data_IF_355147066227
#
_entry.id   IF_355147066227
#
_cell.length_a   1.000
_cell.length_b   1.000
_cell.length_c   1.000
_cell.angle_alpha   90.00
_cell.angle_beta   90.00
_cell.angle_gamma   90.00
#
_symmetry.space_group_name_H-M   'P 1'
#
loop_
_entity.id
_entity.type
_entity.pdbx_description
1 polymer ?
#
# COMPACT_ATOMS: atom_id res chain seq x y z
N UNK A 1 -30.53 -9.87 35.78
CA UNK A 1 -31.66 -8.62 34.85
C UNK A 1 -30.95 -8.96 33.90
N UNK A 2 -31.37 -9.23 33.03
CA UNK A 2 -30.96 -9.73 31.18
C UNK A 2 -31.70 -7.97 30.61
N UNK A 3 -30.55 -7.34 30.34
CA UNK A 3 -30.78 -6.05 29.16
C UNK A 3 -31.77 -6.65 28.18
N UNK A 4 -32.67 -6.57 28.03
CA UNK A 4 -33.57 -6.72 26.64
C UNK A 4 -32.96 -5.63 25.74
N UNK A 5 -32.21 -6.17 24.33
CA UNK A 5 -31.87 -5.00 23.25
C UNK A 5 -33.05 -4.77 22.71
N UNK A 6 -32.19 -2.95 22.27
CA UNK A 6 -33.05 -2.35 22.03
C UNK A 6 -34.11 -3.18 20.49
N UNK A 7 -35.07 -2.27 19.98
CA UNK A 7 -35.74 -2.85 18.42
C UNK A 7 -34.26 -2.66 17.52
N UNK A 8 -33.51 -1.19 17.83
CA UNK A 8 -33.01 -0.53 16.84
C UNK A 8 -31.35 -1.36 16.82
N UNK A 9 -30.66 -2.26 17.43
CA UNK A 9 -30.16 -3.10 17.97
C UNK A 9 -30.32 -4.47 17.57
N UNK A 10 -31.59 -4.84 17.35
CA UNK A 10 -31.97 -6.13 16.98
C UNK A 10 -32.18 -5.94 15.68
N UNK A 11 -32.88 -4.79 14.56
CA UNK A 11 -33.04 -4.55 13.51
C UNK A 11 -31.65 -4.43 12.60
N UNK A 12 -30.24 -3.95 13.56
CA UNK A 12 -28.86 -3.93 13.06
C UNK A 12 -28.17 -5.00 12.70
N UNK A 13 -28.56 -6.22 13.91
CA UNK A 13 -28.07 -7.36 13.78
C UNK A 13 -28.14 -8.21 12.53
N UNK A 14 -30.09 -7.88 12.03
CA UNK A 14 -30.28 -8.82 11.17
C UNK A 14 -30.09 -8.16 10.45
N UNK A 15 -30.00 -6.53 9.96
CA UNK A 15 -29.06 -6.12 8.44
C UNK A 15 -27.56 -6.61 8.42
N UNK A 16 -26.93 -7.27 9.86
CA UNK A 16 -25.69 -7.65 9.35
C UNK A 16 -26.07 -8.90 8.77
N UNK A 17 -26.72 -9.81 9.60
CA UNK A 17 -26.43 -11.66 9.24
C UNK A 17 -27.50 -12.12 8.19
N UNK A 18 -28.37 -11.23 7.56
CA UNK A 18 -29.38 -12.45 7.28
C UNK A 18 -29.51 -12.09 5.62
N UNK A 19 -29.28 -12.96 4.77
CA UNK A 19 -29.92 -12.42 3.21
C UNK A 19 -31.48 -12.16 2.70
N UNK A 20 -31.88 -11.64 1.97
CA UNK A 20 -32.91 -11.63 1.44
C UNK A 20 -33.97 -11.87 2.02
N UNK A 21 -34.00 -13.70 1.77
CA UNK A 21 -34.85 -14.71 1.78
C UNK A 21 -35.36 -15.10 3.27
N UNK A 22 -34.61 -15.01 3.77
CA UNK A 22 -34.47 -14.96 5.38
C UNK A 22 -35.39 -13.27 6.19
N UNK A 23 -34.74 -12.20 5.85
CA UNK A 23 -35.24 -11.00 5.90
C UNK A 23 -37.02 -11.16 5.74
N UNK A 24 -37.24 -11.56 3.98
CA UNK A 24 -38.67 -11.77 3.87
C UNK A 24 -39.40 -12.97 4.60
N UNK A 25 -38.98 -13.97 5.28
CA UNK A 25 -39.63 -14.98 5.93
C UNK A 25 -40.03 -14.25 7.38
N UNK A 26 -39.00 -13.38 8.01
CA UNK A 26 -38.97 -13.20 9.38
C UNK A 26 -40.22 -11.90 9.34
N UNK A 27 -40.00 -11.00 8.29
CA UNK A 27 -40.87 -10.22 8.16
C UNK A 27 -42.68 -10.34 8.08
N UNK A 28 -42.74 -11.78 7.37
CA UNK A 28 -43.92 -12.31 7.46
C UNK A 28 -44.78 -12.46 8.85
N UNK A 29 -43.70 -12.99 9.98
CA UNK A 29 -43.93 -13.13 10.92
C UNK A 29 -44.18 -12.08 12.13
N UNK A 30 -43.40 -10.52 12.19
CA UNK A 30 -43.16 -9.69 12.98
C UNK A 30 -43.56 -8.15 12.38
N UNK A 31 -44.05 -7.50 12.85
CA UNK A 31 -45.06 -6.45 12.31
C UNK A 31 -43.84 -5.15 12.16
N UNK A 32 -43.40 -5.18 13.34
CA UNK A 32 -41.72 -4.01 13.21
C UNK A 32 -40.99 -4.81 12.23
N UNK A 33 -40.62 -5.50 12.05
CA UNK A 33 -39.91 -6.06 10.79
C UNK A 33 -40.02 -5.68 9.49
N UNK A 34 -41.17 -6.05 9.19
CA UNK A 34 -42.01 -5.67 8.43
C UNK A 34 -41.98 -4.12 7.98
N UNK A 35 -41.89 -3.64 8.67
CA UNK A 35 -42.15 -1.65 8.89
C UNK A 35 -40.67 -1.29 8.48
N UNK A 36 -39.90 -1.94 9.27
CA UNK A 36 -38.32 -1.35 8.45
C UNK A 36 -38.36 -1.91 7.50
N UNK A 37 -38.42 -3.21 6.90
CA UNK A 37 -38.18 -3.44 5.36
C UNK A 37 -38.87 -2.88 4.30
N UNK A 38 -39.82 -1.96 4.75
CA UNK A 38 -40.58 -0.98 3.85
C UNK A 38 -39.51 0.28 4.14
N UNK A 39 -39.25 0.62 4.53
CA UNK A 39 -38.29 1.78 4.36
C UNK A 39 -36.74 1.83 3.57
N UNK A 40 -37.07 2.51 2.94
CA UNK A 40 -35.65 2.51 1.81
C UNK A 40 -34.18 2.63 2.08
N UNK A 41 -34.45 3.45 3.55
CA UNK A 41 -33.01 3.72 4.24
C UNK A 41 -32.48 2.44 4.63
N UNK A 42 -33.19 1.62 5.27
CA UNK A 42 -32.90 -0.32 5.56
C UNK A 42 -31.94 -0.85 4.61
N UNK A 43 -32.65 -0.77 3.04
CA UNK A 43 -32.01 -1.38 2.33
C UNK A 43 -30.95 -0.53 1.44
N UNK A 44 -30.62 1.05 1.28
CA UNK A 44 -29.26 1.33 1.60
C UNK A 44 -28.01 1.21 2.51
N UNK A 45 -28.22 1.14 3.89
CA UNK A 45 -27.49 0.63 4.34
C UNK A 45 -27.21 -1.03 4.11
N UNK A 46 -27.79 -1.79 3.92
CA UNK A 46 -28.23 -3.07 3.53
C UNK A 46 -27.08 -3.37 2.48
N UNK A 47 -27.10 -2.51 1.22
CA UNK A 47 -26.18 -2.34 -0.11
C UNK A 47 -25.10 -1.96 0.52
N UNK A 48 -24.50 -0.85 1.09
CA UNK A 48 -23.28 -0.44 1.71
C UNK A 48 -22.97 -1.56 2.15
N UNK A 49 -23.69 -1.94 2.73
CA UNK A 49 -22.46 -3.76 4.30
C UNK A 49 -22.38 -4.49 3.22
N UNK A 50 -22.99 -5.30 1.92
CA UNK A 50 -23.03 -6.22 1.08
C UNK A 50 -22.41 -5.64 0.13
N UNK A 51 -22.64 -5.13 -0.31
CA UNK A 51 -22.00 -4.01 -1.78
C UNK A 51 -20.76 -3.11 -1.59
N UNK A 52 -20.45 -2.43 -0.68
CA UNK A 52 -19.38 -1.56 -0.20
C UNK A 52 -20.95 -0.08 -0.45
N UNK A 53 -20.04 1.06 -0.27
CA UNK A 53 -20.67 2.82 -0.72
C UNK A 53 -20.21 3.06 -1.38
N UNK A 54 -20.60 2.17 -2.70
CA UNK A 54 -20.10 2.29 -4.25
C UNK A 54 -20.51 4.29 -4.33
N UNK A 55 -21.53 4.25 -4.59
CA UNK A 55 -22.11 5.66 -4.77
C UNK A 55 -21.56 6.76 -4.75
N UNK A 56 -21.82 6.24 -3.38
CA UNK A 56 -20.15 7.52 -2.54
C UNK A 56 -19.09 7.51 -3.07
N UNK A 57 -18.36 5.94 -3.10
CA UNK A 57 -16.68 6.40 -3.76
C UNK A 57 -16.82 6.73 -5.35
N UNK A 58 -17.90 6.62 -6.34
CA UNK A 58 -17.79 7.09 -7.36
C UNK A 58 -18.19 8.72 -7.52
N UNK A 59 -18.73 9.11 -6.79
CA UNK A 59 -19.17 11.01 -5.96
C UNK A 59 -17.87 11.63 -6.28
N UNK A 60 -16.81 10.62 -4.89
CA UNK A 60 -15.58 11.09 -4.81
C UNK A 60 -14.78 11.68 -5.84
N UNK A 61 -14.63 10.94 -7.14
CA UNK A 61 -14.09 11.03 -8.42
C UNK A 61 -14.53 11.77 -8.98
N UNK A 62 -16.06 12.22 -9.14
CA UNK A 62 -16.46 13.33 -9.54
C UNK A 62 -16.13 14.71 -9.28
N UNK A 63 -15.67 14.55 -7.72
CA UNK A 63 -15.10 15.63 -7.15
C UNK A 63 -13.29 16.21 -7.67
N UNK A 64 -12.91 15.32 -8.94
CA UNK A 64 -11.46 15.19 -9.10
C UNK A 64 -11.17 15.92 -10.19
N UNK A 65 -9.69 15.90 -10.53
CA UNK A 65 -9.56 15.97 -12.15
C UNK A 65 -9.83 14.70 -13.30
N UNK A 66 -10.31 13.84 -12.42
CA UNK A 66 -10.56 12.18 -13.34
C UNK A 66 -11.85 11.95 -13.81
N UNK A 67 -11.50 11.71 -15.23
CA UNK A 67 -13.11 11.49 -16.14
C UNK A 67 -13.20 9.98 -16.00
N UNK A 68 -14.17 9.50 -15.03
CA UNK A 68 -14.99 8.65 -15.10
C UNK A 68 -15.72 7.65 -16.16
N UNK A 69 -15.46 7.18 -16.47
CA UNK A 69 -16.33 6.26 -17.89
C UNK A 69 -17.96 6.37 -17.92
N UNK A 70 -18.06 7.09 -19.25
CA UNK A 70 -19.44 7.20 -18.69
C UNK A 70 -20.83 6.65 -18.61
N UNK A 71 -20.53 4.76 -18.43
CA UNK A 71 -21.51 3.59 -18.25
C UNK A 71 -22.02 4.36 -16.75
N UNK A 72 -20.67 4.07 -15.85
CA UNK A 72 -20.51 4.35 -14.38
C UNK A 72 -22.02 5.15 -13.94
N UNK A 73 -21.19 6.44 -14.77
CA UNK A 73 -21.93 7.95 -14.27
C UNK A 73 -23.29 7.64 -14.92
N UNK A 74 -24.18 6.81 -15.79
CA UNK A 74 -25.45 6.78 -15.82
C UNK A 74 -26.02 5.67 -14.70
N UNK A 75 -25.03 4.85 -13.80
CA UNK A 75 -25.60 3.75 -13.06
C UNK A 75 -25.02 4.54 -11.67
N UNK A 76 -24.11 5.09 -11.46
CA UNK A 76 -23.60 5.97 -10.03
C UNK A 76 -24.08 7.23 -9.47
N UNK A 77 -24.24 8.47 -10.96
CA UNK A 77 -24.41 9.53 -10.59
C UNK A 77 -25.87 9.83 -9.45
N UNK A 78 -26.83 8.97 -9.77
CA UNK A 78 -27.98 9.16 -8.91
C UNK A 78 -28.84 7.64 -8.36
N UNK A 79 -28.84 7.96 -6.80
CA UNK A 79 -29.73 6.39 -6.20
C UNK A 79 -30.63 5.89 -7.28
N UNK A 80 -30.65 4.82 -6.88
CA UNK A 80 -32.01 3.77 -7.69
C UNK A 80 -32.87 4.34 -8.14
N UNK A 81 -33.63 5.15 -9.35
CA UNK A 81 -34.89 5.13 -9.66
C UNK A 81 -35.77 4.34 -9.27
N UNK A 82 -35.79 3.14 -9.11
CA UNK A 82 -36.34 2.02 -8.33
C UNK A 82 -36.74 1.73 -7.33
N UNK A 83 -35.97 2.31 -6.14
CA UNK A 83 -35.48 2.52 -4.65
C UNK A 83 -34.65 1.22 -4.67
N UNK A 84 -33.88 1.48 -3.31
CA UNK A 84 -33.03 0.41 -2.65
C UNK A 84 -33.01 -1.20 -2.30
N UNK A 85 -34.77 -1.06 -2.44
CA UNK A 85 -34.92 -2.83 -2.39
C UNK A 85 -35.08 -3.62 -3.65
N UNK A 86 -35.07 -3.09 -4.56
CA UNK A 86 -35.38 -3.18 -5.94
C UNK A 86 -33.54 -3.47 -6.46
N UNK A 87 -32.86 -3.10 -6.56
CA UNK A 87 -31.71 -2.64 -6.48
C UNK A 87 -30.79 -3.43 -5.74
N UNK A 88 -30.92 -4.10 -4.48
CA UNK A 88 -30.37 -4.94 -4.04
C UNK A 88 -30.79 -5.73 -4.21
N UNK A 89 -31.77 -6.30 -4.28
CA UNK A 89 -32.78 -7.35 -4.66
C UNK A 89 -31.79 -8.15 -5.90
N UNK A 90 -31.93 -7.21 -7.10
CA UNK A 90 -31.11 -7.40 -8.42
C UNK A 90 -29.80 -7.68 -8.66
N UNK A 91 -29.06 -6.72 -7.45
CA UNK A 91 -27.69 -6.98 -7.66
C UNK A 91 -27.47 -8.11 -6.71
N UNK A 92 -28.09 -8.49 -5.50
CA UNK A 92 -28.19 -10.21 -5.08
C UNK A 92 -28.08 -10.91 -5.39
N UNK A 93 -28.83 -11.09 -6.80
CA UNK A 93 -29.90 -12.14 -7.62
C UNK A 93 -28.48 -12.38 -8.68
N UNK A 94 -28.06 -11.59 -9.30
CA UNK A 94 -27.31 -11.46 -10.09
C UNK A 94 -25.85 -12.31 -9.77
N UNK A 95 -26.14 -11.77 -8.47
CA UNK A 95 -24.38 -12.04 -7.74
C UNK A 95 -24.26 -13.55 -7.23
N UNK A 96 -25.56 -13.75 -6.96
CA UNK A 96 -25.85 -15.46 -6.89
C UNK A 96 -25.86 -16.46 -7.65
N UNK A 97 -26.06 -15.83 -9.61
CA UNK A 97 -26.34 -16.68 -10.33
C UNK A 97 -24.72 -16.75 -10.97
N UNK A 98 -23.96 -15.88 -10.52
CA UNK A 98 -22.48 -15.64 -11.07
C UNK A 98 -21.14 -16.93 -10.53
N UNK A 99 -20.52 -17.32 -11.38
CA UNK A 99 -19.28 -18.30 -11.02
C UNK A 99 -18.36 -17.36 -10.36
N UNK A 100 -18.93 -17.24 -9.29
CA UNK A 100 -17.49 -16.20 -8.40
C UNK A 100 -16.15 -16.86 -8.42
N UNK A 101 -15.80 -18.27 -8.23
CA UNK A 101 -14.47 -18.72 -8.67
C UNK A 101 -13.76 -18.00 -9.72
N UNK A 102 -14.53 -18.16 -10.68
CA UNK A 102 -13.90 -17.53 -12.38
C UNK A 102 -13.29 -16.42 -12.08
N UNK A 103 -14.48 -15.95 -11.49
CA UNK A 103 -14.42 -14.24 -11.68
C UNK A 103 -13.46 -13.59 -10.94
N UNK A 104 -13.54 -14.38 -9.26
CA UNK A 104 -12.42 -14.02 -8.67
C UNK A 104 -10.99 -14.05 -8.80
N UNK A 105 -10.90 -15.03 -9.74
CA UNK A 105 -9.51 -15.56 -10.64
C UNK A 105 -9.25 -14.63 -11.65
N UNK A 106 -10.11 -14.29 -12.82
CA UNK A 106 -9.56 -12.97 -13.66
C UNK A 106 -9.72 -11.86 -13.00
N UNK A 107 -10.61 -11.44 -12.11
CA UNK A 107 -10.50 -9.98 -11.24
C UNK A 107 -9.12 -9.78 -10.19
N UNK A 108 -8.68 -10.90 -10.02
CA UNK A 108 -7.26 -11.04 -9.28
C UNK A 108 -6.15 -10.06 -9.88
N UNK A 109 -5.88 -10.99 -11.20
CA UNK A 109 -4.78 -11.02 -12.51
C UNK A 109 -5.22 -9.05 -12.70
N UNK A 110 -6.69 -8.55 -12.63
CA UNK A 110 -6.68 -7.57 -12.96
C UNK A 110 -6.11 -6.06 -12.60
N UNK A 111 -6.27 -6.56 -11.12
CA UNK A 111 -6.07 -5.78 -10.35
C UNK A 111 -4.60 -5.66 -9.91
N UNK A 112 -4.05 -6.67 -9.81
CA UNK A 112 -2.26 -6.44 -9.74
C UNK A 112 -2.03 -5.63 -11.00
N UNK A 113 -2.50 -5.97 -12.16
CA UNK A 113 -1.87 -5.42 -13.48
C UNK A 113 -2.53 -3.51 -13.26
N UNK A 114 -3.21 -3.42 -12.72
CA UNK A 114 -4.08 -1.93 -12.44
C UNK A 114 -3.15 -1.32 -11.09
N UNK A 115 -2.33 -1.96 -10.23
CA UNK A 115 -1.41 -1.51 -9.29
C UNK A 115 -0.39 -1.46 -9.79
N UNK A 116 0.48 -2.51 -10.62
CA UNK A 116 1.76 -1.99 -11.36
C UNK A 116 1.56 -0.94 -12.45
N UNK A 117 0.57 -0.35 -12.68
CA UNK A 117 -0.16 0.78 -13.86
C UNK A 117 -0.18 1.74 -12.84
N UNK A 118 -0.59 1.42 -11.76
CA UNK A 118 -0.76 3.04 -10.98
C UNK A 118 0.93 3.59 -10.58
N UNK A 119 1.57 2.58 -10.39
CA UNK A 119 2.47 2.74 -9.90
C UNK A 119 3.96 3.73 -10.96
N UNK A 120 3.00 2.88 -12.23
CA UNK A 120 4.31 3.74 -13.01
C UNK A 120 3.44 4.69 -13.88
N UNK A 121 1.80 4.97 -13.73
CA UNK A 121 1.12 6.70 -13.81
C UNK A 121 1.56 7.72 -12.49
N UNK A 122 2.11 7.37 -11.31
CA UNK A 122 2.77 8.05 -10.17
C UNK A 122 3.96 8.14 -10.89
N UNK A 123 5.13 7.62 -11.09
CA UNK A 123 6.02 7.70 -11.40
C UNK A 123 6.62 8.52 -12.77
N UNK A 124 5.37 8.56 -13.97
CA UNK A 124 5.35 9.41 -15.02
C UNK A 124 4.42 10.60 -14.79
N UNK A 125 3.97 10.89 -13.67
CA UNK A 125 3.11 12.07 -13.72
C UNK A 125 1.96 11.87 -14.70
N UNK A 126 1.25 11.08 -14.83
CA UNK A 126 0.37 10.77 -15.91
C UNK A 126 -1.02 10.46 -15.46
N UNK A 127 -1.15 11.80 -15.37
CA UNK A 127 -2.70 12.14 -14.24
C UNK A 127 -3.70 11.18 -15.07
N UNK A 128 -4.14 11.26 -16.56
CA UNK A 128 -4.98 10.74 -17.29
C UNK A 128 -4.72 9.03 -17.27
N UNK A 129 -4.05 8.42 -17.05
CA UNK A 129 -4.43 7.04 -16.84
C UNK A 129 -5.31 6.70 -15.48
N UNK A 130 -5.29 7.58 -14.71
CA UNK A 130 -5.80 7.43 -13.50
C UNK A 130 -7.30 7.11 -14.52
N UNK A 131 -7.77 8.02 -15.22
CA UNK A 131 -9.21 7.47 -15.75
C UNK A 131 -9.85 6.10 -15.95
N UNK A 132 -8.72 5.22 -16.58
CA UNK A 132 -9.03 4.25 -16.76
C UNK A 132 -9.05 3.12 -15.74
N UNK A 133 -8.31 3.44 -14.95
CA UNK A 133 -7.85 2.60 -13.44
C UNK A 133 -9.25 2.82 -12.51
N UNK A 134 -9.38 4.02 -12.65
CA UNK A 134 -10.90 4.10 -11.41
C UNK A 134 -11.72 3.61 -12.04
N UNK A 135 -12.09 3.39 -13.59
CA UNK A 135 -13.31 3.36 -14.17
C UNK A 135 -13.02 1.71 -13.91
N UNK A 136 -11.77 1.01 -14.13
CA UNK A 136 -11.47 -0.53 -13.72
C UNK A 136 -11.81 -1.27 -12.81
N UNK A 137 -11.59 -0.21 -11.40
CA UNK A 137 -11.36 -0.99 -10.34
C UNK A 137 -13.33 -0.43 -9.88
N UNK A 138 -14.04 0.48 -10.16
CA UNK A 138 -15.08 0.26 -9.99
C UNK A 138 -16.24 -0.58 -10.68
N UNK A 139 -16.07 -1.03 -11.95
CA UNK A 139 -16.60 -2.12 -12.06
C UNK A 139 -16.08 -3.55 -11.72
N UNK A 140 -15.25 -3.65 -11.46
CA UNK A 140 -14.62 -5.11 -10.89
C UNK A 140 -15.66 -4.86 -9.32
N UNK A 141 -15.44 -3.50 -8.30
CA UNK A 141 -15.78 -3.76 -7.33
C UNK A 141 -17.75 -3.94 -7.75
N UNK A 142 -18.07 -3.40 -8.74
CA UNK A 142 -19.86 -3.85 -8.79
C UNK A 142 -19.87 -5.40 -8.81
N UNK A 143 -19.10 -6.35 -9.39
CA UNK A 143 -19.18 -7.92 -9.95
C UNK A 143 -18.40 -8.12 -8.11
N UNK A 144 -17.76 -7.87 -7.83
CA UNK A 144 -16.89 -8.53 -6.27
C UNK A 144 -16.41 -7.11 -5.50
N UNK A 145 -17.48 -6.77 -4.52
CA UNK A 145 -17.44 -6.04 -3.50
C UNK A 145 -16.21 -6.22 -2.57
N UNK A 146 -15.81 -7.49 -2.63
CA UNK A 146 -15.12 -7.64 -1.37
C UNK A 146 -13.66 -7.67 -2.20
N UNK A 147 -13.60 -7.11 -3.02
CA UNK A 147 -11.85 -7.06 -3.84
C UNK A 147 -10.81 -6.40 -3.11
N UNK A 148 -10.48 -6.40 -2.04
CA UNK A 148 -9.62 -5.25 -1.63
C UNK A 148 -8.80 -4.78 -2.31
N UNK A 149 -7.76 -5.00 -3.00
CA UNK A 149 -6.92 -4.60 -4.24
C UNK A 149 -7.67 -3.25 -5.03
N UNK A 150 -8.55 -3.25 -5.36
CA UNK A 150 -9.47 -2.16 -5.87
C UNK A 150 -9.60 -0.84 -4.76
N UNK A 151 -10.31 -1.14 -3.73
CA UNK A 151 -10.16 -0.31 -2.43
C UNK A 151 -8.75 0.42 -2.53
N UNK A 152 -7.72 -0.22 -2.06
CA UNK A 152 -6.11 0.02 -2.40
C UNK A 152 -5.69 0.95 -3.66
N UNK A 153 -6.61 0.55 -4.71
CA UNK A 153 -5.96 1.42 -5.69
C UNK A 153 -6.50 3.18 -6.17
N UNK A 154 -7.57 2.51 -5.36
CA UNK A 154 -8.59 3.77 -5.45
C UNK A 154 -8.37 4.85 -4.40
N UNK A 155 -8.21 4.50 -2.95
CA UNK A 155 -7.40 4.97 -2.11
C UNK A 155 -6.56 5.83 -2.82
N UNK A 156 -5.13 5.14 -3.02
CA UNK A 156 -3.66 5.44 -3.44
C UNK A 156 -4.08 6.59 -4.82
N UNK A 157 -4.93 6.44 -5.36
CA UNK A 157 -5.40 7.53 -6.78
C UNK A 157 -5.43 9.12 -5.94
N UNK A 158 -7.01 8.67 -4.95
CA UNK A 158 -7.32 9.81 -4.36
C UNK A 158 -6.23 10.04 -3.38
N UNK A 159 -5.69 9.50 -2.67
CA UNK A 159 -4.43 10.29 -1.42
C UNK A 159 -3.48 11.31 -2.93
N UNK A 160 -2.91 10.79 -3.95
CA UNK A 160 -2.23 11.36 -4.92
C UNK A 160 -2.59 12.06 -5.46
N UNK A 161 -3.63 12.29 -5.02
CA UNK A 161 -4.61 13.67 -5.92
C UNK A 161 -4.96 14.44 -4.97
N UNK A 162 -4.72 13.99 -3.54
CA UNK A 162 -4.88 15.20 -2.39
C UNK A 162 -6.13 15.02 -1.72
N UNK A 163 -6.92 14.43 -1.76
CA UNK A 163 -8.07 14.05 -1.41
C UNK A 163 -8.15 13.00 -0.16
N UNK A 164 -7.16 13.09 1.05
CA UNK A 164 -6.95 12.39 2.01
C UNK A 164 -7.98 11.82 2.74
N UNK A 165 -9.14 13.09 3.37
CA UNK A 165 -10.46 12.45 3.55
C UNK A 165 -11.14 11.81 2.93
N UNK A 166 -11.67 11.44 1.56
CA UNK A 166 -11.61 10.41 0.79
C UNK A 166 -10.94 9.66 0.83
N UNK A 167 -9.74 9.79 0.70
CA UNK A 167 -8.75 8.18 0.34
C UNK A 167 -9.13 7.52 1.75
N UNK A 168 -9.04 8.07 3.00
CA UNK A 168 -9.42 7.56 4.25
C UNK A 168 -10.97 6.67 4.81
N UNK A 169 -11.96 7.64 3.84
CA UNK A 169 -13.06 6.60 3.80
C UNK A 169 -13.06 5.23 2.89
N UNK A 170 -12.51 5.58 1.87
CA UNK A 170 -12.25 4.48 0.95
C UNK A 170 -11.33 2.90 1.70
N UNK A 171 -10.37 3.26 2.32
CA UNK A 171 -9.55 2.46 3.04
C UNK A 171 -10.42 1.85 3.93
N UNK A 172 -10.93 2.68 4.80
CA UNK A 172 -12.05 2.19 5.63
C UNK A 172 -13.05 1.35 5.40
N UNK A 173 -13.67 1.56 4.41
CA UNK A 173 -14.96 0.55 3.34
C UNK A 173 -13.74 -0.26 2.53
N UNK A 174 -12.23 -0.12 2.23
CA UNK A 174 -12.04 -1.36 1.79
C UNK A 174 -11.49 -2.60 2.85
N UNK A 175 -11.13 -2.06 3.86
CA UNK A 175 -10.66 -2.93 5.53
C UNK A 175 -12.34 -4.15 6.07
N UNK A 176 -13.35 -3.25 5.50
CA UNK A 176 -14.58 -3.88 6.21
C UNK A 176 -15.12 -4.83 5.40
N UNK A 177 -14.80 -4.48 3.78
CA UNK A 177 -15.35 -5.21 2.88
C UNK A 177 -13.95 -6.66 2.72
N UNK A 178 -12.64 -6.50 3.04
CA UNK A 178 -11.73 -6.92 2.79
C UNK A 178 -10.51 -6.93 3.89
N UNK A 179 -11.23 -7.42 5.44
CA UNK A 179 -9.83 -7.50 6.08
C UNK A 179 -8.84 -8.04 6.38
N UNK A 180 -8.59 -8.92 5.06
CA UNK A 180 -7.47 -10.08 4.78
C UNK A 180 -6.32 -8.92 4.23
N UNK A 181 -6.86 -8.35 3.49
CA UNK A 181 -6.07 -7.70 2.49
C UNK A 181 -5.47 -6.49 3.65
N UNK A 182 -3.90 -6.76 3.90
CA UNK A 182 -3.23 -6.21 4.00
C UNK A 182 -2.63 -4.35 3.33
N UNK A 183 -2.28 -4.59 2.40
CA UNK A 183 -1.79 -3.28 1.65
C UNK A 183 -2.96 -1.94 2.51
N UNK A 184 -4.32 -2.43 2.46
CA UNK A 184 -4.81 -1.10 3.09
C UNK A 184 -4.32 -0.94 4.45
N UNK A 185 -3.91 -1.59 5.56
CA UNK A 185 -3.41 -1.45 6.74
C UNK A 185 -1.99 -0.48 6.69
N UNK A 186 -1.28 -0.45 5.59
CA UNK A 186 -0.13 -0.15 5.21
C UNK A 186 -0.25 1.37 5.03
N UNK A 187 -1.46 1.37 4.00
CA UNK A 187 -1.41 2.69 3.00
C UNK A 187 -2.41 3.78 4.23
N UNK A 188 -3.34 3.01 5.35
CA UNK A 188 -3.71 4.34 6.06
C UNK A 188 -2.57 4.36 7.36
N UNK A 189 -1.72 3.89 7.16
CA UNK A 189 -0.68 4.36 8.13
C UNK A 189 0.61 5.06 8.08
N UNK A 190 0.66 5.18 6.05
CA UNK A 190 1.51 6.22 5.64
C UNK A 190 0.30 7.53 5.71
N UNK A 191 -0.93 7.40 5.49
CA UNK A 191 -1.51 8.39 5.18
C UNK A 191 -1.95 9.55 6.63
N UNK A 192 -1.90 8.79 7.81
CA UNK A 192 -1.96 8.95 9.08
C UNK A 192 -0.21 9.70 9.54
N UNK A 193 0.19 9.14 9.28
CA UNK A 193 2.12 9.71 9.57
C UNK A 193 2.45 10.78 8.63
N UNK A 194 1.70 11.16 7.26
CA UNK A 194 1.82 12.27 6.60
C UNK A 194 0.69 13.16 7.08
N UNK A 195 -0.26 12.86 7.87
CA UNK A 195 -0.98 13.92 8.53
C UNK A 195 -0.68 14.52 9.84
N UNK A 196 -0.06 13.40 10.86
CA UNK A 196 0.86 13.92 11.85
C UNK A 196 2.27 14.98 12.03
N UNK A 197 2.68 14.56 10.56
CA UNK A 197 3.54 15.56 10.29
C UNK A 197 3.21 17.08 9.78
N UNK A 198 2.17 16.97 9.12
CA UNK A 198 1.44 18.63 8.73
C UNK A 198 0.76 19.14 9.93
N UNK A 199 0.19 18.24 10.94
CA UNK A 199 -0.22 18.59 11.83
C UNK A 199 0.50 19.60 13.56
N UNK A 200 1.92 18.97 13.27
CA UNK A 200 2.55 19.60 14.53
C UNK A 200 3.01 20.74 14.21
N UNK A 201 2.53 21.44 15.28
CA UNK A 201 2.67 22.67 15.83
C UNK A 201 4.03 22.78 15.03
N UNK A 202 4.39 24.44 14.28
CA UNK A 202 5.62 24.60 13.77
C UNK A 202 6.29 25.69 15.17
N UNK A 203 6.55 24.36 15.82
CA UNK A 203 7.95 24.90 17.15
C UNK A 203 8.63 26.39 16.73
N UNK A 204 8.70 27.42 16.79
CA UNK A 204 9.61 28.63 16.46
C UNK A 204 10.56 28.44 16.62
N UNK A 205 11.67 27.42 16.01
CA UNK A 205 12.86 27.58 15.38
C UNK A 205 12.86 28.79 14.87
N UNK A 206 14.15 29.54 15.50
CA UNK A 206 14.57 31.03 15.30
C UNK A 206 15.05 30.90 13.58
N UNK A 207 14.51 32.27 12.85
CA UNK A 207 14.39 32.04 11.56
C UNK A 207 16.13 31.83 10.77
N UNK A 208 16.11 31.42 10.17
CA UNK A 208 18.08 30.79 9.54
C UNK A 208 18.13 32.08 9.20
N UNK A 209 19.76 32.59 9.24
CA UNK A 209 19.85 34.00 8.58
C UNK A 209 19.89 33.80 6.89
N UNK A 210 19.19 34.88 6.08
CA UNK A 210 18.89 35.96 5.47
C UNK A 210 20.37 35.45 4.50
N UNK A 211 20.61 34.27 3.59
CA UNK A 211 21.10 34.41 2.27
C UNK A 211 20.45 33.87 1.11
N UNK A 212 19.90 34.87 0.30
CA UNK A 212 19.17 34.49 -1.00
C UNK A 212 18.41 33.63 -1.38
N UNK A 213 16.95 33.48 -1.75
CA UNK A 213 16.20 33.44 -2.73
C UNK A 213 16.72 32.08 -3.63
N UNK A 214 16.12 30.94 -3.01
CA UNK A 214 15.22 30.02 -4.18
C UNK A 214 14.45 29.27 -3.74
N UNK A 215 13.90 29.24 -2.89
CA UNK A 215 12.66 28.50 -2.23
C UNK A 215 11.68 27.86 -3.05
N UNK A 216 12.08 27.01 -4.09
CA UNK A 216 11.40 25.98 -4.35
C UNK A 216 10.69 25.27 -3.14
N UNK A 217 9.78 25.53 -2.81
CA UNK A 217 9.02 24.21 -2.11
C UNK A 217 9.33 22.38 -2.84
N UNK A 218 10.26 22.66 -2.20
CA UNK A 218 10.71 20.92 -2.59
C UNK A 218 9.67 20.37 -1.88
N UNK A 219 8.38 19.81 -2.39
CA UNK A 219 7.36 18.55 -2.50
C UNK A 219 8.14 17.92 -1.45
N UNK A 220 8.15 16.93 -0.41
CA UNK A 220 8.60 15.82 0.14
C UNK A 220 7.42 15.07 -0.15
N UNK A 221 7.83 14.52 -1.87
CA UNK A 221 7.41 13.22 -1.89
C UNK A 221 8.20 12.52 -0.57
N UNK A 222 7.47 11.31 -0.52
CA UNK A 222 8.09 10.26 -0.16
C UNK A 222 9.22 9.60 -1.05
N UNK A 223 10.38 10.66 -0.66
CA UNK A 223 11.75 10.18 -1.42
C UNK A 223 12.24 9.15 -1.28
N UNK A 224 11.86 7.79 -2.14
CA UNK A 224 12.82 6.47 -2.28
C UNK A 224 14.11 7.41 -2.27
N UNK A 225 14.34 6.33 -1.43
CA UNK A 225 16.14 6.52 -1.14
C UNK A 225 16.86 6.42 -2.71
N UNK A 226 17.33 8.05 -3.39
CA UNK A 226 17.95 7.68 -4.54
C UNK A 226 19.44 6.76 -4.59
N UNK A 227 19.49 5.45 -5.40
CA UNK A 227 20.31 4.69 -4.91
C UNK A 227 21.56 4.66 -6.48
N UNK A 228 21.06 5.77 -7.09
CA UNK A 228 22.03 6.79 -8.14
C UNK A 228 22.40 7.75 -7.75
N UNK A 229 23.07 8.46 -8.48
CA UNK A 229 23.56 9.84 -8.31
C UNK A 229 22.74 10.53 -9.43
N UNK A 230 22.57 12.09 -9.72
CA UNK A 230 21.75 12.28 -10.61
C UNK A 230 22.02 12.07 -12.26
N UNK A 231 23.23 11.52 -12.44
CA UNK A 231 23.91 11.87 -13.54
C UNK A 231 23.73 9.91 -13.82
N UNK A 232 23.27 8.94 -13.04
CA UNK A 232 23.02 7.78 -13.42
C UNK A 232 24.07 6.82 -13.64
N UNK A 233 25.61 7.48 -12.74
CA UNK A 233 26.82 6.58 -13.03
C UNK A 233 27.06 6.34 -11.65
N UNK A 234 27.03 6.60 -10.67
CA UNK A 234 27.42 6.50 -9.60
C UNK A 234 27.00 6.02 -8.43
N UNK A 235 27.11 5.47 -7.41
CA UNK A 235 26.31 5.23 -6.46
C UNK A 235 25.39 6.21 -5.58
N UNK A 236 24.50 6.69 -4.98
CA UNK A 236 23.99 7.85 -4.68
C UNK A 236 24.98 8.25 -3.06
N UNK A 237 25.18 9.34 -2.78
CA UNK A 237 26.07 9.91 -1.62
C UNK A 237 24.88 9.15 -0.53
N UNK A 238 23.89 9.28 0.02
CA UNK A 238 22.55 8.61 0.90
C UNK A 238 22.87 7.00 0.76
N UNK A 239 23.35 6.52 -0.48
CA UNK A 239 23.15 4.74 -0.43
C UNK A 239 24.95 4.59 -0.01
N UNK A 240 25.46 5.58 -0.29
CA UNK A 240 27.12 4.91 0.16
C UNK A 240 27.22 5.08 1.56
N UNK A 241 26.32 6.14 2.38
CA UNK A 241 26.03 6.13 3.77
C UNK A 241 25.90 4.87 4.23
N UNK A 242 24.51 4.38 3.69
CA UNK A 242 24.06 2.84 4.47
C UNK A 242 24.96 1.74 4.11
N UNK A 243 25.49 1.50 2.84
CA UNK A 243 26.29 0.84 2.47
C UNK A 243 27.68 0.42 3.30
N UNK A 244 28.21 1.92 3.69
CA UNK A 244 29.07 2.38 4.92
C UNK A 244 29.21 1.68 6.09
N UNK A 245 27.65 1.62 6.66
CA UNK A 245 27.28 1.19 8.03
C UNK A 245 27.37 -0.29 8.17
N UNK A 246 26.50 -0.86 6.98
CA UNK A 246 26.31 -2.19 6.74
C UNK A 246 27.56 -2.92 6.46
N UNK A 247 28.53 -2.32 6.07
CA UNK A 247 29.99 -3.10 6.08
C UNK A 247 30.64 -2.84 6.96
N UNK A 248 30.76 -1.59 8.27
CA UNK A 248 31.34 -1.35 9.30
C UNK A 248 30.56 -2.45 10.67
N UNK A 249 29.28 -2.97 10.34
CA UNK A 249 28.32 -3.71 11.00
C UNK A 249 28.84 -5.13 10.45
N UNK A 250 29.41 -5.66 9.59
CA UNK A 250 30.04 -7.26 9.18
C UNK A 250 31.13 -7.18 9.47
N UNK A 251 32.09 -5.87 9.17
CA UNK A 251 33.57 -6.18 9.16
C UNK A 251 34.10 -6.16 10.87
N UNK A 252 33.95 -7.72 11.76
CA UNK A 252 34.17 -7.71 12.85
C UNK A 252 35.56 -7.66 13.50
N UNK A 253 36.63 -7.64 12.61
CA UNK A 253 37.62 -7.56 13.17
C UNK A 253 38.32 -6.25 12.76
N UNK A 254 37.80 -5.40 11.85
CA UNK A 254 38.06 -4.20 11.79
C UNK A 254 39.26 -3.96 10.42
N UNK A 255 39.35 -5.03 9.79
CA UNK A 255 40.68 -4.88 8.80
C UNK A 255 40.39 -4.35 7.54
N UNK A 256 39.33 -3.94 7.15
CA UNK A 256 38.67 -3.00 6.18
C UNK A 256 38.58 -3.74 5.45
N UNK A 257 38.33 -5.39 5.18
CA UNK A 257 37.61 -6.28 4.02
C UNK A 257 36.91 -7.50 5.12
N UNK A 258 36.05 -7.72 4.27
CA UNK A 258 34.94 -8.78 4.85
C UNK A 258 36.08 -10.28 4.56
N UNK A 259 35.87 -10.83 5.32
CA UNK A 259 36.72 -12.59 5.50
C UNK A 259 35.43 -13.25 4.95
N UNK A 260 35.75 -14.82 4.17
CA UNK A 260 34.64 -15.82 3.63
C UNK A 260 33.45 -15.59 5.11
N UNK A 261 34.04 -15.95 6.08
CA UNK A 261 32.54 -16.08 7.58
C UNK A 261 31.74 -14.63 7.26
N UNK A 262 32.41 -13.90 7.54
CA UNK A 262 31.64 -12.12 7.46
C UNK A 262 31.08 -12.16 6.11
N UNK A 263 31.33 -12.26 4.90
CA UNK A 263 30.76 -12.46 4.05
C UNK A 263 29.95 -13.16 3.73
N UNK A 264 29.92 -14.81 4.25
CA UNK A 264 28.64 -15.34 4.23
C UNK A 264 27.69 -14.98 5.11
N UNK A 265 27.82 -14.73 6.28
CA UNK A 265 27.18 -13.84 7.56
C UNK A 265 26.40 -12.99 6.79
N UNK A 266 26.49 -12.01 5.58
CA UNK A 266 25.92 -10.70 5.44
C UNK A 266 24.93 -11.44 4.24
N UNK A 267 25.33 -12.25 3.37
CA UNK A 267 24.92 -12.83 1.95
C UNK A 267 23.70 -13.67 2.51
N UNK A 268 23.40 -14.55 3.91
CA UNK A 268 22.64 -15.15 4.27
C UNK A 268 21.74 -14.21 5.38
N UNK A 269 22.51 -13.11 5.64
CA UNK A 269 21.37 -11.70 6.56
C UNK A 269 20.46 -11.18 5.21
N UNK A 270 20.96 -10.93 3.55
CA UNK A 270 20.24 -10.57 2.85
C UNK A 270 19.40 -10.91 2.26
N UNK A 271 20.18 -12.38 1.98
CA UNK A 271 19.14 -13.26 1.10
C UNK A 271 18.42 -14.91 2.32
N UNK A 272 18.72 -15.30 2.55
CA UNK A 272 18.43 -16.67 3.75
C UNK A 272 19.13 -17.47 3.21
N UNK A 273 20.21 -17.14 2.49
CA UNK A 273 20.99 -18.60 2.00
C UNK A 273 22.62 -18.32 1.87
N UNK A 274 23.21 -19.35 2.54
CA UNK A 274 24.32 -19.22 2.13
C UNK A 274 25.05 -19.38 1.01
N UNK A 275 25.99 -18.79 0.67
CA UNK A 275 26.72 -18.66 -0.63
C UNK A 275 27.89 -19.67 -0.98
N UNK A 276 27.69 -20.79 -1.74
CA UNK A 276 29.38 -21.44 -2.32
C UNK A 276 30.59 -20.88 -1.84
N UNK A 277 31.45 -21.34 -1.34
CA UNK A 277 32.70 -20.95 -1.16
C UNK A 277 33.64 -20.17 -2.43
N UNK A 278 33.14 -21.07 -3.70
CA UNK A 278 33.65 -20.52 -5.14
C UNK A 278 32.91 -19.05 -5.12
N UNK A 279 31.29 -18.42 -4.90
CA UNK A 279 30.96 -17.63 -5.14
C UNK A 279 31.89 -16.34 -4.22
N UNK A 280 31.82 -16.63 -2.71
CA UNK A 280 33.19 -15.96 -2.04
C UNK A 280 34.05 -15.94 -2.68
N UNK A 281 34.72 -16.26 -2.44
CA UNK A 281 36.49 -16.24 -3.47
C UNK A 281 35.91 -15.58 -5.24
N UNK A 282 35.22 -15.41 -6.15
CA UNK A 282 34.55 -14.75 -7.14
C UNK A 282 34.14 -13.61 -6.98
N UNK A 283 33.85 -12.95 -5.65
CA UNK A 283 33.14 -11.58 -5.48
C UNK A 283 34.98 -10.64 -5.31
N UNK A 284 36.18 -11.53 -4.28
CA UNK A 284 36.67 -10.99 -3.87
C UNK A 284 37.99 -10.45 -5.59
N UNK A 285 37.96 -11.23 -6.29
CA UNK A 285 38.23 -11.56 -7.60
C UNK A 285 38.06 -10.65 -8.58
N UNK A 286 36.67 -10.27 -8.41
CA UNK A 286 35.63 -9.45 -9.71
C UNK A 286 36.03 -8.29 -9.00
N UNK A 287 35.46 -7.50 -7.80
CA UNK A 287 35.55 -6.37 -7.44
C UNK A 287 36.66 -5.70 -6.67
N UNK A 288 37.43 -6.27 -6.14
CA UNK A 288 38.51 -6.08 -5.52
C UNK A 288 38.61 -6.24 -4.23
N UNK A 289 40.47 -7.52 -3.99
CA UNK A 289 40.09 -8.38 -2.49
C UNK A 289 41.86 -7.63 -2.54
N UNK A 290 41.70 -7.85 -0.66
CA UNK A 290 43.06 -7.44 -0.35
C UNK A 290 44.08 -8.56 -0.41
N UNK A 291 45.32 -8.35 0.68
CA UNK A 291 46.24 -9.56 0.13
C UNK A 291 46.15 -11.05 0.29
N UNK A 292 45.06 -11.09 1.10
CA UNK A 292 44.54 -12.32 1.93
C UNK A 292 43.48 -13.27 0.81
N UNK A 293 42.72 -12.07 -0.32
CA UNK A 293 41.80 -12.28 -1.03
C UNK A 293 40.69 -12.52 -0.55
N UNK A 294 40.53 -11.34 0.81
CA UNK A 294 39.29 -10.77 1.22
C UNK A 294 38.52 -9.43 0.51
N UNK A 295 37.35 -9.70 0.46
CA UNK A 295 36.48 -8.70 0.15
C UNK A 295 36.47 -7.51 0.97
N UNK A 296 37.67 -6.28 -0.01
CA UNK A 296 37.33 -4.70 0.24
C UNK A 296 36.62 -4.08 0.39
N UNK A 297 36.59 -3.24 1.60
CA UNK A 297 35.03 -1.89 1.27
C UNK A 297 35.11 -1.64 0.37
N UNK A 298 36.38 -1.03 -0.61
CA UNK A 298 35.92 -0.51 -2.06
C UNK A 298 35.38 -1.76 -3.39
N UNK A 299 35.79 -2.97 -2.84
CA UNK A 299 35.03 -3.77 -3.50
C UNK A 299 33.94 -4.20 -3.02
N UNK A 300 33.09 -3.95 -2.38
CA UNK A 300 31.95 -4.06 -1.85
C UNK A 300 31.05 -2.98 -2.26
N UNK A 301 31.66 -1.61 -2.34
CA UNK A 301 30.79 -0.36 -2.98
C UNK A 301 30.79 -0.62 -4.65
N UNK A 302 31.75 -1.60 -5.14
CA UNK A 302 31.87 -1.46 -6.29
C UNK A 302 31.07 -2.60 -6.91
N UNK A 303 30.86 -3.84 -6.22
CA UNK A 303 29.61 -4.67 -6.33
C UNK A 303 28.20 -4.34 -6.12
N UNK A 304 27.75 -2.92 -5.32
CA UNK A 304 26.33 -2.48 -4.97
C UNK A 304 26.39 -1.87 -6.34
N UNK A 305 27.45 -1.19 -6.99
CA UNK A 305 27.40 0.09 -8.27
C UNK A 305 26.90 -1.22 -8.99
N UNK A 306 27.69 -2.13 -9.89
CA UNK A 306 27.64 -3.00 -10.46
C UNK A 306 26.02 -3.52 -10.50
N UNK A 307 25.33 -3.91 -9.51
CA UNK A 307 23.96 -4.62 -9.29
C UNK A 307 23.13 -3.22 -9.20
N UNK A 308 23.44 -2.20 -8.90
CA UNK A 308 22.38 -1.24 -8.88
C UNK A 308 22.45 -0.55 -10.27
N UNK A 309 23.27 -0.66 -10.94
CA UNK A 309 23.44 -0.38 -12.60
C UNK A 309 22.43 -1.47 -13.51
N UNK A 310 22.64 -2.61 -13.31
CA UNK A 310 21.84 -3.64 -13.52
C UNK A 310 20.10 -3.64 -13.21
N UNK A 311 20.02 -3.72 -11.65
CA UNK A 311 18.83 -3.46 -11.14
C UNK A 311 19.34 -2.65 -10.13
N UNK A 312 18.05 -1.82 -10.25
CA UNK A 312 17.79 -0.93 -8.85
C UNK A 312 17.05 -1.30 -7.84
N UNK A 313 16.22 -2.29 -8.03
CA UNK A 313 14.79 -2.34 -7.03
C UNK A 313 16.12 -3.75 -6.14
N UNK A 314 16.48 -4.84 -7.09
CA UNK A 314 17.36 -5.10 -6.38
C UNK A 314 18.54 -5.46 -4.98
N UNK A 315 18.80 -3.95 -5.28
CA UNK A 315 19.52 -3.15 -4.26
C UNK A 315 18.72 -2.72 -3.15
N UNK A 316 17.83 -2.12 -3.52
CA UNK A 316 16.52 -1.83 -2.75
C UNK A 316 16.15 -3.15 -1.64
N UNK A 317 15.55 -4.11 -2.36
CA UNK A 317 15.43 -5.15 -1.48
C UNK A 317 16.77 -6.04 -0.60
N UNK A 318 18.04 -5.69 -0.75
CA UNK A 318 19.03 -6.07 -0.16
C UNK A 318 19.18 -5.13 1.19
N UNK A 319 19.02 -3.68 0.65
CA UNK A 319 19.12 -2.87 2.03
C UNK A 319 18.07 -2.65 2.76
N UNK A 320 16.95 -2.91 2.25
CA UNK A 320 16.06 -3.11 2.98
C UNK A 320 15.57 -4.55 4.03
N UNK A 321 16.31 -5.34 3.42
CA UNK A 321 16.37 -6.74 4.50
C UNK A 321 17.39 -6.72 5.71
N UNK A 322 17.79 -5.36 5.89
CA UNK A 322 18.65 -4.88 6.67
C UNK A 322 17.95 -3.36 7.78
N UNK A 323 16.35 -3.86 7.76
CA UNK A 323 15.97 -2.46 7.79
C UNK A 323 16.46 -1.12 7.56
N UNK A 324 17.28 -0.89 6.56
CA UNK A 324 16.65 0.42 5.71
C UNK A 324 15.89 0.25 4.89
N UNK A 325 14.66 0.49 5.73
CA UNK A 325 13.51 1.10 4.58
C UNK A 325 13.39 1.95 3.52
N UNK A 326 13.16 1.43 2.71
CA UNK A 326 13.33 2.89 0.91
C UNK A 326 12.34 4.19 1.49
N UNK A 327 12.23 4.25 2.61
CA UNK A 327 11.39 5.33 3.30
C UNK A 327 11.76 6.46 4.17
N UNK A 328 12.56 5.89 5.27
CA UNK A 328 13.05 7.05 6.32
C UNK A 328 14.21 6.88 6.10
N UNK A 329 15.75 7.82 5.65
CA UNK A 329 16.62 8.36 5.97
C UNK A 329 16.20 9.88 7.25
N UNK A 330 15.69 10.07 8.45
CA UNK A 330 15.56 11.11 8.90
C UNK A 330 17.22 11.78 9.52
N UNK A 331 17.53 12.57 9.47
CA UNK A 331 19.15 13.08 9.94
C UNK A 331 19.75 12.32 10.92
N UNK A 332 19.45 11.27 11.61
CA UNK A 332 19.91 10.30 12.53
C UNK A 332 20.29 9.25 12.36
N UNK A 333 21.33 8.24 11.56
CA UNK A 333 21.27 7.06 11.34
C UNK A 333 21.16 6.28 12.60
N UNK A 334 20.08 5.70 13.10
CA UNK A 334 19.78 4.70 14.23
C UNK A 334 19.96 3.35 13.50
N UNK A 335 21.35 2.95 13.86
CA UNK A 335 21.61 1.37 13.51
C UNK A 335 20.20 0.30 14.34
N UNK A 336 19.06 -0.35 13.59
CA UNK A 336 18.28 -0.84 13.94
C UNK A 336 19.01 -2.05 15.27
N UNK A 337 17.96 -2.28 15.79
CA UNK A 337 18.30 -3.43 16.64
C UNK A 337 18.52 -4.95 16.61
N UNK A 338 18.04 -4.87 15.49
CA UNK A 338 18.31 -6.61 14.82
C UNK A 338 19.79 -6.82 14.60
N UNK A 339 20.37 -5.60 14.41
CA UNK A 339 22.09 -6.33 14.04
C UNK A 339 22.93 -6.63 15.08
N UNK A 340 22.43 -6.63 16.19
CA UNK A 340 23.08 -6.47 17.71
C UNK A 340 22.68 -8.42 17.96
N UNK A 341 22.07 -8.72 17.51
CA UNK A 341 21.86 -10.34 18.23
C UNK A 341 22.81 -11.32 18.19
N UNK A 342 23.30 -11.39 19.24
CA UNK A 342 24.10 -13.09 19.28
C UNK A 342 24.01 -12.80 20.97
N UNK A 343 23.80 -13.84 21.24
CA UNK A 343 23.95 -14.55 22.05
C UNK A 343 24.55 -16.12 22.14
N UNK A 344 25.40 -16.32 22.90
CA UNK A 344 26.08 -17.29 22.37
C UNK A 344 25.16 -18.61 23.39
N UNK A 345 25.77 -19.34 22.48
CA UNK A 345 25.57 -20.94 22.30
C UNK A 345 26.83 -21.67 22.51
#
# INVERSE_FOLDING_TARGET
MDRLLSEDTIISHLEEELNPADLNALASTCKSISSALTNDSFWKRKTDQDFGSLFTIYHFFTTTSVDVAPDLRVKYMHPPSSGWRHYYQTKHDKLSQTDQAVLKKQTQQEVEDATLALEKCIEEDNSLSFNHLVSKMLWILDLIPHQGGCYYVLASILYYLHHDDQADFVLKEGRRMDPGFQPLAALEFDLNNERWAQNQPQQHLPPPPQSSQHVSQRRRSSLKLPVLDPDGTALSPPLLQVLDTLFAAFDKDQDDALRNEELDHYVFSTNGQHPSQDFLEAMGQRFGANDKGWLTKAGFMAFYLEQTLGDQDETRKDIAAHGYDSYEMDEGIRIPARLVGFEED
#
